data_IF_897070245708
#
_entry.id   IF_897070245708
#
_cell.length_a   1.000
_cell.length_b   1.000
_cell.length_c   1.000
_cell.angle_alpha   90.00
_cell.angle_beta   90.00
_cell.angle_gamma   90.00
#
_symmetry.space_group_name_H-M   'P 1'
#
loop_
_entity.id
_entity.type
_entity.pdbx_description
1 polymer ?
#
# COMPACT_ATOMS: atom_id res chain seq x y z
N UNK A 1 1.79 -44.98 8.25
CA UNK A 1 1.99 -44.07 7.07
C UNK A 1 0.73 -43.10 7.24
N UNK A 2 -0.14 -43.58 6.82
CA UNK A 2 -1.68 -42.90 6.99
C UNK A 2 -2.00 -41.75 8.02
N UNK A 3 -1.44 -42.06 9.46
CA UNK A 3 -1.73 -41.18 10.88
C UNK A 3 -0.89 -39.89 10.21
N UNK A 4 0.67 -40.01 9.61
CA UNK A 4 1.51 -38.86 9.59
C UNK A 4 1.11 -38.72 8.66
N UNK A 5 0.50 -38.68 7.25
CA UNK A 5 0.12 -38.27 6.17
C UNK A 5 -1.38 -37.46 6.64
N UNK A 6 -2.39 -37.91 7.65
CA UNK A 6 -3.53 -37.16 7.72
C UNK A 6 -2.84 -35.62 8.53
N UNK A 7 -1.66 -36.09 9.28
CA UNK A 7 -0.91 -34.79 10.43
C UNK A 7 -0.86 -34.12 9.78
N UNK A 8 -0.09 -34.19 8.39
CA UNK A 8 0.75 -32.95 7.48
C UNK A 8 -0.51 -32.61 6.82
N UNK A 9 -1.03 -33.05 6.68
CA UNK A 9 -2.43 -32.44 5.53
C UNK A 9 -3.30 -31.63 6.19
N UNK A 10 -3.66 -32.09 7.98
CA UNK A 10 -4.36 -31.13 8.61
C UNK A 10 -3.42 -30.11 9.31
N UNK A 11 -1.65 -30.31 9.32
CA UNK A 11 -1.06 -28.95 9.29
C UNK A 11 -0.96 -28.05 8.05
N UNK A 12 -1.53 -28.70 7.17
CA UNK A 12 -1.13 -27.73 5.74
C UNK A 12 -2.33 -27.59 5.57
N UNK A 13 -3.77 -27.83 6.04
CA UNK A 13 -5.08 -27.72 5.78
C UNK A 13 -5.33 -26.18 5.76
N UNK A 14 -6.25 -25.64 4.30
CA UNK A 14 -6.81 -24.20 4.21
C UNK A 14 -5.96 -22.96 5.51
N UNK A 15 -4.40 -22.87 4.94
CA UNK A 15 -3.87 -21.90 5.52
C UNK A 15 -3.64 -20.88 4.90
N UNK A 16 -3.92 -20.79 3.34
CA UNK A 16 -3.47 -19.97 2.32
C UNK A 16 -2.31 -20.08 1.77
N UNK A 17 -1.36 -21.17 1.97
CA UNK A 17 -0.46 -21.63 1.60
C UNK A 17 -0.58 -22.33 0.18
N UNK A 18 0.34 -21.87 -0.99
CA UNK A 18 0.11 -22.26 -2.64
C UNK A 18 0.39 -23.86 -2.67
N UNK A 19 0.19 -24.64 -3.57
CA UNK A 19 0.60 -26.01 -3.94
C UNK A 19 1.91 -26.10 -3.60
N UNK A 20 2.69 -25.22 -4.26
CA UNK A 20 4.04 -25.70 -4.54
C UNK A 20 4.59 -25.96 -2.93
N UNK A 21 4.40 -24.84 -2.56
CA UNK A 21 4.67 -24.09 -1.21
C UNK A 21 4.29 -25.38 -0.26
N UNK A 22 3.11 -25.91 0.02
CA UNK A 22 2.69 -26.68 0.40
C UNK A 22 3.27 -28.23 0.34
N UNK A 23 3.71 -28.49 -0.60
CA UNK A 23 4.62 -29.98 -1.43
C UNK A 23 5.90 -30.03 -0.98
N UNK A 24 6.52 -28.70 -0.89
CA UNK A 24 7.86 -28.47 -0.57
C UNK A 24 7.67 -28.60 1.30
N UNK A 25 7.02 -28.23 1.61
CA UNK A 25 6.72 -28.33 3.10
C UNK A 25 6.32 -29.87 3.52
N UNK A 26 5.43 -30.16 2.72
CA UNK A 26 4.90 -31.57 3.10
C UNK A 26 6.29 -32.53 3.31
N UNK A 27 7.23 -32.22 2.12
CA UNK A 27 8.62 -33.19 1.52
C UNK A 27 9.15 -33.19 3.67
N UNK A 28 9.66 -31.73 4.13
CA UNK A 28 10.29 -31.49 5.13
C UNK A 28 9.75 -32.03 6.41
N UNK A 29 8.61 -31.54 6.42
CA UNK A 29 7.95 -31.88 7.60
C UNK A 29 7.69 -33.48 7.86
N UNK A 30 7.74 -33.87 6.77
CA UNK A 30 7.78 -35.82 6.28
C UNK A 30 9.17 -35.77 7.15
N UNK A 31 10.09 -35.38 6.42
CA UNK A 31 11.38 -36.09 6.99
C UNK A 31 11.65 -35.17 8.21
N UNK A 32 11.39 -34.45 8.96
CA UNK A 32 11.91 -33.96 10.73
C UNK A 32 10.80 -34.87 11.14
N UNK A 33 9.52 -35.41 11.15
CA UNK A 33 8.92 -36.14 11.79
C UNK A 33 9.29 -37.80 11.53
N UNK A 34 9.70 -38.04 10.64
CA UNK A 34 10.50 -39.18 10.03
C UNK A 34 11.73 -39.57 11.10
N UNK A 35 12.66 -38.28 10.69
CA UNK A 35 13.87 -38.35 12.10
C UNK A 35 12.84 -38.52 13.42
N UNK A 36 12.36 -37.65 13.85
CA UNK A 36 11.59 -38.26 15.30
C UNK A 36 11.30 -39.60 15.69
N UNK A 37 10.86 -40.34 14.19
CA UNK A 37 10.05 -41.45 14.72
C UNK A 37 11.85 -42.38 14.75
N UNK A 38 12.33 -42.26 14.11
CA UNK A 38 13.09 -43.22 14.38
C UNK A 38 14.10 -43.29 15.64
N UNK A 39 14.78 -41.90 15.64
CA UNK A 39 14.98 -41.72 17.53
C UNK A 39 14.47 -42.41 18.44
N UNK A 40 12.72 -42.74 18.44
CA UNK A 40 11.96 -43.37 19.50
C UNK A 40 12.29 -45.07 18.85
N UNK A 41 12.56 -45.31 17.80
CA UNK A 41 12.91 -46.42 17.38
C UNK A 41 13.37 -46.78 17.62
N UNK A 42 15.14 -46.24 17.99
CA UNK A 42 16.62 -46.27 18.62
C UNK A 42 16.58 -46.39 20.06
N UNK A 43 15.70 -45.34 20.45
CA UNK A 43 15.25 -45.71 22.29
C UNK A 43 14.33 -46.85 22.72
N UNK A 44 13.99 -47.94 21.30
CA UNK A 44 13.43 -49.02 22.22
C UNK A 44 11.60 -49.29 22.21
N UNK A 45 11.06 -48.31 21.28
CA UNK A 45 9.84 -48.28 21.61
C UNK A 45 9.48 -48.61 20.18
N UNK A 46 8.18 -49.48 20.15
CA UNK A 46 7.59 -50.08 18.98
C UNK A 46 7.43 -48.70 17.93
N UNK A 47 7.27 -49.01 16.69
CA UNK A 47 6.82 -48.03 15.62
C UNK A 47 5.29 -47.65 15.96
N UNK A 48 4.38 -47.91 16.38
CA UNK A 48 3.29 -47.35 16.63
C UNK A 48 3.18 -46.37 18.06
N UNK A 49 4.02 -46.72 19.25
CA UNK A 49 4.70 -45.78 19.96
C UNK A 49 5.37 -44.72 19.82
N UNK A 50 6.55 -44.85 19.07
CA UNK A 50 7.25 -44.35 18.03
C UNK A 50 6.61 -43.12 17.06
N UNK A 51 5.65 -42.83 16.49
CA UNK A 51 5.09 -42.29 15.64
C UNK A 51 4.01 -41.65 16.90
N UNK A 52 3.27 -42.00 17.97
CA UNK A 52 2.50 -41.36 18.64
C UNK A 52 3.97 -39.71 19.53
N UNK A 53 4.38 -40.37 19.71
CA UNK A 53 5.81 -40.05 20.84
C UNK A 53 6.11 -38.66 19.62
N UNK A 54 6.20 -39.43 18.56
CA UNK A 54 6.86 -38.23 17.57
C UNK A 54 6.17 -37.03 17.15
N UNK A 55 4.72 -37.54 16.62
CA UNK A 55 3.86 -36.41 16.45
C UNK A 55 3.35 -35.91 17.86
N UNK A 56 3.58 -35.99 19.28
CA UNK A 56 3.00 -35.87 20.26
C UNK A 56 4.62 -34.45 20.52
N UNK A 57 5.55 -34.34 20.32
CA UNK A 57 7.03 -34.25 20.53
C UNK A 57 6.81 -32.79 19.38
N UNK A 58 6.77 -33.54 18.16
CA UNK A 58 6.79 -32.56 17.22
C UNK A 58 5.38 -31.12 17.43
N UNK A 59 4.47 -31.00 18.05
CA UNK A 59 4.14 -30.16 18.64
C UNK A 59 2.30 -29.99 18.29
N UNK A 60 2.11 -28.95 18.79
CA UNK A 60 0.52 -28.62 18.59
C UNK A 60 0.31 -28.14 17.23
N UNK A 61 -0.70 -29.08 16.50
CA UNK A 61 -1.10 -28.46 15.23
C UNK A 61 -1.76 -27.11 14.52
N UNK A 62 -1.85 -26.54 15.57
CA UNK A 62 -2.49 -25.15 15.59
C UNK A 62 -1.07 -24.03 15.50
N UNK A 63 -0.44 -23.97 17.21
CA UNK A 63 0.50 -23.22 17.10
C UNK A 63 1.43 -23.46 15.74
N UNK A 64 2.06 -24.99 15.53
CA UNK A 64 3.13 -24.88 14.20
C UNK A 64 2.40 -24.31 13.53
N UNK A 65 1.25 -24.74 12.91
CA UNK A 65 0.76 -24.48 11.49
C UNK A 65 0.47 -22.45 11.30
N UNK A 66 -0.19 -21.77 12.49
CA UNK A 66 0.33 -20.87 12.83
C UNK A 66 1.43 -20.08 12.85
N UNK A 67 2.27 -20.61 12.87
CA UNK A 67 3.77 -20.20 13.22
C UNK A 67 4.27 -19.97 11.59
N UNK A 68 4.04 -21.74 10.83
CA UNK A 68 4.38 -22.08 9.61
C UNK A 68 3.37 -20.63 8.62
N UNK A 69 1.93 -19.97 8.94
CA UNK A 69 1.64 -18.82 8.45
C UNK A 69 1.98 -17.88 8.56
N UNK A 70 2.84 -17.42 9.20
CA UNK A 70 3.06 -15.87 9.68
C UNK A 70 4.79 -16.19 9.32
N UNK A 71 5.55 -17.18 9.33
CA UNK A 71 6.39 -17.12 8.64
C UNK A 71 6.80 -17.79 7.38
N UNK A 72 6.41 -18.47 6.91
CA UNK A 72 6.04 -18.66 5.48
C UNK A 72 5.80 -17.18 4.83
N UNK A 73 6.58 -16.87 3.87
CA UNK A 73 6.49 -15.57 3.29
C UNK A 73 5.33 -16.63 1.81
N UNK A 74 4.36 -17.64 2.57
CA UNK A 74 3.59 -18.34 1.20
C UNK A 74 3.47 -17.02 0.79
N UNK A 75 3.77 -17.17 -0.57
CA UNK A 75 3.33 -16.02 -2.18
C UNK A 75 2.08 -15.72 -1.42
N UNK A 76 1.73 -14.65 -1.06
CA UNK A 76 0.48 -14.11 -0.75
C UNK A 76 0.14 -13.10 -1.96
N UNK A 77 0.32 -13.68 -3.00
CA UNK A 77 0.21 -13.79 -4.51
C UNK A 77 -1.47 -13.92 -4.61
N UNK A 78 -2.27 -12.88 -4.86
CA UNK A 78 -3.64 -13.49 -5.14
C UNK A 78 -3.81 -13.98 -6.49
N UNK A 79 -4.49 -14.78 -6.48
CA UNK A 79 -5.07 -15.42 -7.88
C UNK A 79 -5.16 -14.41 -8.69
N UNK A 80 -6.64 -13.59 -8.03
CA UNK A 80 -7.05 -12.12 -8.41
C UNK A 80 -7.14 -11.96 -7.48
N UNK A 81 -7.41 -9.96 -7.80
CA UNK A 81 -7.50 -8.60 -6.92
C UNK A 81 -9.01 -9.15 -6.66
N UNK A 82 -9.26 -8.54 -5.58
CA UNK A 82 -10.51 -8.17 -4.88
C UNK A 82 -11.32 -6.95 -5.41
N UNK A 83 -12.16 -6.49 -5.19
CA UNK A 83 -12.70 -4.99 -5.93
C UNK A 83 -12.00 -4.37 -4.51
N UNK A 84 -11.71 -4.51 -3.48
CA UNK A 84 -10.76 -3.82 -2.56
C UNK A 84 -9.12 -3.54 -2.60
N UNK A 85 -8.69 -4.87 -3.05
CA UNK A 85 -7.16 -4.07 -3.65
C UNK A 85 -7.25 -3.48 -4.89
N UNK A 86 -8.19 -3.75 -5.83
CA UNK A 86 -8.19 -2.86 -6.61
C UNK A 86 -7.94 -1.12 -6.33
N UNK A 87 -9.83 -1.04 -5.41
CA UNK A 87 -9.58 0.18 -4.55
C UNK A 87 -8.45 0.84 -3.83
N UNK A 88 -7.44 -0.15 -3.04
CA UNK A 88 -6.50 -0.29 -2.65
C UNK A 88 -5.01 0.76 -3.32
N UNK A 89 -5.09 -0.10 -4.79
CA UNK A 89 -4.40 0.42 -6.06
C UNK A 89 -4.25 1.30 -6.01
N UNK A 90 -5.49 1.33 -6.78
CA UNK A 90 -5.81 3.26 -6.97
C UNK A 90 -5.77 4.13 -6.01
N UNK A 91 -5.80 4.04 -4.96
CA UNK A 91 -5.71 5.10 -3.50
C UNK A 91 -4.24 5.67 -3.34
N UNK A 92 -3.27 3.56 -3.50
CA UNK A 92 -1.63 4.37 -3.30
C UNK A 92 -1.15 5.09 -5.02
N UNK A 93 -2.01 5.16 -6.18
CA UNK A 93 -1.60 5.63 -7.27
C UNK A 93 -2.04 7.21 -6.76
N UNK A 94 -3.38 7.60 -6.38
CA UNK A 94 -3.79 8.78 -6.30
C UNK A 94 -2.79 9.93 -4.81
N UNK A 95 -2.36 8.95 -4.15
CA UNK A 95 -1.41 9.35 -2.92
C UNK A 95 -0.41 9.90 -3.60
N UNK A 96 0.46 8.97 -4.53
CA UNK A 96 1.71 9.27 -5.36
C UNK A 96 1.29 10.38 -5.95
N UNK A 97 0.69 10.25 -7.02
CA UNK A 97 0.31 11.51 -8.03
C UNK A 97 0.17 12.95 -7.13
N UNK A 98 -0.07 13.02 -6.24
CA UNK A 98 -0.83 14.35 -5.15
C UNK A 98 0.44 14.70 -4.79
N UNK A 99 1.38 13.83 -3.68
CA UNK A 99 2.90 14.31 -3.30
C UNK A 99 3.57 14.47 -4.59
N UNK A 100 3.45 14.08 -5.60
CA UNK A 100 4.61 14.08 -6.65
C UNK A 100 3.79 15.88 -7.06
N UNK A 101 2.86 16.07 -7.34
CA UNK A 101 1.93 17.29 -7.85
C UNK A 101 2.53 18.12 -6.37
N UNK A 102 2.15 17.86 -5.61
CA UNK A 102 2.89 18.99 -4.52
C UNK A 102 4.41 19.29 -4.02
N UNK A 103 4.80 18.26 -4.40
CA UNK A 103 6.30 18.65 -4.47
C UNK A 103 6.82 19.43 -5.79
N UNK A 104 6.55 19.37 -6.85
CA UNK A 104 6.52 19.82 -8.32
C UNK A 104 6.37 21.20 -7.75
N UNK A 105 4.87 21.88 -7.27
CA UNK A 105 4.37 22.75 -6.88
C UNK A 105 5.41 23.57 -6.09
N UNK A 106 5.73 22.86 -4.80
CA UNK A 106 6.91 23.25 -4.19
C UNK A 106 7.97 23.63 -4.11
N UNK A 107 8.78 23.28 -5.33
CA UNK A 107 10.05 23.67 -5.57
C UNK A 107 9.98 24.38 -6.74
N UNK A 108 8.97 25.00 -7.03
CA UNK A 108 8.52 26.29 -7.81
C UNK A 108 9.03 25.81 -9.39
N UNK A 109 9.28 24.57 -9.63
CA UNK A 109 9.67 23.69 -10.90
C UNK A 109 8.51 23.80 -11.88
N UNK A 110 7.17 23.77 -11.49
CA UNK A 110 5.99 23.44 -12.40
C UNK A 110 6.03 24.39 -13.15
N UNK A 111 6.99 24.43 -14.83
CA UNK A 111 6.38 24.71 -15.35
C UNK A 111 5.49 23.99 -16.19
N UNK A 112 3.87 24.69 -16.21
CA UNK A 112 2.95 24.11 -17.25
C UNK A 112 3.16 23.65 -18.06
N UNK A 113 4.24 24.25 -18.85
CA UNK A 113 4.29 24.01 -20.28
C UNK A 113 5.10 22.76 -20.91
N UNK A 114 5.47 22.46 -19.54
CA UNK A 114 6.80 21.07 -20.27
C UNK A 114 6.74 20.05 -20.06
N UNK A 115 6.40 19.33 -21.13
CA UNK A 115 6.64 17.79 -21.61
C UNK A 115 7.03 17.20 -20.23
N UNK A 116 8.39 17.53 -20.06
CA UNK A 116 9.20 16.49 -18.69
C UNK A 116 7.95 16.53 -17.34
N UNK A 117 7.33 17.43 -17.06
CA UNK A 117 6.36 17.82 -15.97
C UNK A 117 5.46 16.43 -15.49
N UNK A 118 4.66 16.65 -17.05
CA UNK A 118 3.78 15.47 -17.60
C UNK A 118 4.22 13.89 -17.77
N UNK A 119 5.81 14.20 -18.08
CA UNK A 119 5.98 12.41 -17.78
C UNK A 119 6.54 12.27 -16.33
N UNK A 120 6.64 12.91 -15.23
CA UNK A 120 6.92 12.58 -13.86
C UNK A 120 5.35 12.78 -13.26
N UNK A 121 4.48 13.31 -13.79
CA UNK A 121 3.35 13.21 -12.75
C UNK A 121 2.50 12.10 -13.37
N UNK A 122 2.46 11.75 -14.86
CA UNK A 122 2.05 10.42 -14.70
C UNK A 122 2.64 9.36 -14.48
N UNK A 123 4.11 9.07 -14.52
CA UNK A 123 5.23 8.05 -14.52
C UNK A 123 4.86 7.23 -13.04
N UNK A 124 5.00 8.23 -11.61
CA UNK A 124 5.03 7.91 -10.31
C UNK A 124 4.01 6.88 -9.55
N UNK A 125 2.30 7.27 -10.41
CA UNK A 125 1.30 6.82 -9.95
C UNK A 125 1.51 5.38 -10.97
N UNK A 126 1.74 4.95 -12.24
CA UNK A 126 1.93 4.07 -12.83
C UNK A 126 2.96 3.13 -12.65
N UNK A 127 4.00 3.93 -11.77
CA UNK A 127 5.05 2.56 -11.33
C UNK A 127 4.55 2.03 -10.37
N UNK A 128 3.90 2.86 -8.98
CA UNK A 128 3.09 2.39 -8.34
C UNK A 128 2.31 1.10 -8.10
N UNK A 129 1.15 1.48 -9.11
CA UNK A 129 0.44 0.59 -9.51
C UNK A 129 1.23 -0.71 -10.41
N UNK A 130 2.20 -0.54 -11.04
CA UNK A 130 2.54 -1.33 -11.93
C UNK A 130 3.46 -2.18 -11.21
N UNK A 131 4.05 -1.76 -9.71
CA UNK A 131 4.86 -2.69 -8.60
C UNK A 131 3.91 -3.56 -7.64
N UNK A 132 3.07 -2.46 -7.14
CA UNK A 132 1.78 -3.38 -6.42
C UNK A 132 1.48 -4.84 -6.94
N UNK A 133 1.01 -4.56 -8.28
CA UNK A 133 0.34 -5.12 -8.89
C UNK A 133 1.17 -6.59 -9.04
N UNK A 134 2.72 -6.45 -9.34
CA UNK A 134 3.18 -7.07 -9.86
C UNK A 134 3.87 -7.99 -8.65
N UNK A 135 3.95 -7.36 -7.98
CA UNK A 135 4.53 -7.57 -6.30
C UNK A 135 3.58 -9.08 -5.64
N UNK A 136 1.63 -8.69 -5.77
CA UNK A 136 0.53 -8.87 -5.60
C UNK A 136 -0.34 -10.25 -6.07
N UNK A 137 0.16 -10.38 -7.75
CA UNK A 137 -0.60 -11.42 -8.24
C UNK A 137 0.91 -12.18 -8.82
N UNK A 138 0.01 -13.43 -9.07
CA UNK A 138 0.98 -14.80 -10.06
C UNK A 138 1.13 -14.49 -10.91
N UNK A 139 -0.38 -15.02 -11.71
CA UNK A 139 -0.99 -15.23 -12.95
C UNK A 139 -0.45 -14.35 -13.89
N UNK A 140 0.35 -14.08 -14.87
CA UNK A 140 0.31 -13.19 -16.29
C UNK A 140 -0.77 -12.32 -16.50
N UNK A 141 -2.10 -13.33 -16.87
CA UNK A 141 -2.84 -12.72 -17.86
C UNK A 141 -3.31 -11.57 -16.88
N UNK A 142 -3.64 -12.16 -15.18
CA UNK A 142 -4.36 -11.62 -14.13
C UNK A 142 -3.55 -10.28 -14.01
N UNK A 143 -2.24 -10.57 -14.16
CA UNK A 143 -1.39 -8.96 -13.76
C UNK A 143 -1.76 -8.09 -14.76
N UNK A 144 -1.74 -8.38 -16.23
CA UNK A 144 -2.10 -7.31 -17.11
C UNK A 144 -3.34 -6.98 -17.03
N UNK A 145 -4.79 -7.55 -16.74
CA UNK A 145 -6.00 -7.47 -16.69
C UNK A 145 -6.05 -6.32 -15.64
N UNK A 146 -5.27 -6.57 -14.36
CA UNK A 146 -5.61 -5.87 -13.29
C UNK A 146 -5.07 -4.65 -13.57
N UNK A 147 -3.93 -4.55 -13.76
CA UNK A 147 -3.07 -3.39 -14.25
C UNK A 147 -3.79 -1.78 -14.81
N UNK A 148 -4.41 -2.64 -16.63
CA UNK A 148 -5.20 -1.76 -17.32
C UNK A 148 -6.42 -1.12 -16.42
N UNK A 149 -7.23 -2.46 -15.67
CA UNK A 149 -8.37 -1.67 -15.14
C UNK A 149 -8.31 -0.45 -13.98
N UNK A 150 -6.92 -0.93 -13.08
CA UNK A 150 -6.11 -0.20 -12.20
C UNK A 150 -5.98 1.42 -13.00
N UNK A 151 -5.69 1.66 -14.17
CA UNK A 151 -5.47 2.78 -14.82
C UNK A 151 -5.82 3.43 -15.25
N UNK A 152 -7.21 2.70 -16.09
CA UNK A 152 -8.70 3.24 -15.99
C UNK A 152 -9.10 4.11 -14.82
N UNK A 153 -9.55 3.05 -13.64
CA UNK A 153 -10.04 3.56 -12.79
C UNK A 153 -9.34 4.73 -12.10
N UNK A 154 -8.23 4.71 -12.18
CA UNK A 154 -6.96 6.14 -11.84
C UNK A 154 -7.30 7.17 -12.50
N UNK A 155 -7.68 6.83 -13.76
CA UNK A 155 -7.68 7.94 -14.52
C UNK A 155 -8.76 8.66 -14.55
N UNK A 156 -10.05 7.98 -14.69
CA UNK A 156 -11.59 8.53 -14.21
C UNK A 156 -11.69 8.91 -12.90
N UNK A 157 -10.74 8.62 -11.51
CA UNK A 157 -10.96 9.01 -10.85
C UNK A 157 -10.10 10.29 -10.27
N UNK A 158 -8.51 10.46 -10.87
CA UNK A 158 -7.89 11.89 -11.09
C UNK A 158 -9.18 12.90 -12.28
N UNK A 159 -9.35 12.60 -13.24
CA UNK A 159 -10.05 13.49 -13.91
C UNK A 159 -11.48 13.78 -12.82
N UNK A 160 -11.96 13.31 -12.12
CA UNK A 160 -12.95 13.01 -11.43
C UNK A 160 -12.58 14.58 -10.44
N UNK A 161 -11.84 13.96 -9.21
CA UNK A 161 -11.10 14.66 -8.67
C UNK A 161 -10.65 16.26 -8.86
N UNK A 162 -10.20 16.32 -10.06
CA UNK A 162 -9.92 17.29 -10.58
C UNK A 162 -10.98 18.69 -10.96
N UNK A 163 -11.78 18.00 -11.54
CA UNK A 163 -13.18 18.38 -11.42
C UNK A 163 -13.69 18.87 -10.46
N UNK A 164 -13.88 18.18 -9.60
CA UNK A 164 -14.33 19.16 -7.91
C UNK A 164 -13.22 19.55 -7.58
N UNK A 165 -12.00 19.90 -7.79
CA UNK A 165 -10.90 21.18 -7.20
C UNK A 165 -11.85 22.19 -7.89
N UNK A 166 -11.97 22.24 -9.51
CA UNK A 166 -11.90 22.97 -10.29
C UNK A 166 -13.33 23.57 -9.86
N UNK A 167 -14.84 22.86 -9.60
CA UNK A 167 -15.55 23.72 -9.09
C UNK A 167 -15.64 24.01 -7.66
N UNK A 168 -14.97 23.70 -7.12
CA UNK A 168 -14.82 24.23 -5.97
C UNK A 168 -13.86 25.52 -5.88
N UNK A 169 -12.88 25.46 -6.69
CA UNK A 169 -12.20 27.13 -7.32
C UNK A 169 -12.79 27.86 -7.97
N UNK A 170 -13.84 27.52 -8.77
CA UNK A 170 -14.84 28.47 -9.36
C UNK A 170 -15.85 29.22 -8.94
N UNK A 171 -16.28 28.24 -7.79
CA UNK A 171 -17.22 29.09 -6.68
C UNK A 171 -16.49 30.08 -5.71
N UNK A 172 -15.25 29.66 -5.57
CA UNK A 172 -14.41 30.84 -4.18
C UNK A 172 -13.89 31.86 -5.45
N UNK A 173 -13.51 31.81 -6.54
CA UNK A 173 -12.51 33.13 -7.54
C UNK A 173 -13.86 33.16 -8.64
N UNK A 174 -14.70 33.61 -8.02
CA UNK A 174 -15.58 34.25 -9.11
C UNK A 174 -15.71 34.76 -10.66
N UNK A 175 -14.24 35.50 -10.60
CA UNK A 175 -13.76 36.29 -11.75
C UNK A 175 -12.49 35.82 -12.75
N UNK A 176 -11.91 34.34 -12.20
CA UNK A 176 -10.99 34.30 -12.83
C UNK A 176 -11.30 32.70 -13.78
N UNK A 177 -12.48 32.52 -14.91
CA UNK A 177 -12.49 31.23 -15.86
C UNK A 177 -10.67 30.78 -16.37
N UNK A 178 -10.36 29.61 -15.20
CA UNK A 178 -9.59 29.13 -15.85
C UNK A 178 -10.15 27.94 -17.11
N UNK A 179 -9.63 27.81 -17.89
CA UNK A 179 -10.16 27.50 -18.57
C UNK A 179 -10.85 25.88 -18.67
N UNK A 180 -11.80 25.50 -19.15
CA UNK A 180 -12.62 24.07 -18.06
C UNK A 180 -11.43 23.20 -19.54
N UNK A 181 -10.96 23.49 -20.75
CA UNK A 181 -9.78 23.14 -21.21
C UNK A 181 -8.66 22.45 -20.37
N UNK A 182 -7.98 23.00 -19.63
CA UNK A 182 -6.71 22.88 -19.18
C UNK A 182 -7.07 21.35 -17.89
N UNK A 183 -8.44 21.03 -17.55
CA UNK A 183 -8.75 19.75 -16.97
C UNK A 183 -8.59 18.83 -17.77
N UNK A 184 -8.90 18.86 -18.94
CA UNK A 184 -8.21 17.85 -20.08
C UNK A 184 -7.18 18.03 -20.76
N UNK A 185 -6.15 18.06 -20.53
CA UNK A 185 -4.82 18.45 -20.55
C UNK A 185 -4.60 17.21 -21.14
N UNK A 186 -4.62 17.08 -23.11
CA UNK A 186 -3.97 16.81 -24.09
C UNK A 186 -2.32 16.27 -23.58
N UNK A 187 -1.90 17.04 -23.35
CA UNK A 187 0.19 16.64 -22.62
C UNK A 187 -0.21 15.18 -21.91
N UNK A 188 -1.10 15.50 -20.91
CA UNK A 188 -1.16 14.40 -19.78
C UNK A 188 -1.53 13.14 -20.16
N UNK A 189 -2.90 13.45 -20.81
CA UNK A 189 -3.87 11.94 -21.44
C UNK A 189 -3.11 11.22 -22.38
N UNK A 190 -1.89 12.20 -23.40
CA UNK A 190 -1.13 11.04 -24.50
C UNK A 190 0.06 10.36 -23.34
N UNK A 191 1.23 11.55 -22.23
CA UNK A 191 2.14 10.78 -21.68
C UNK A 191 1.79 9.40 -20.76
N UNK A 192 0.08 9.83 -19.98
CA UNK A 192 -0.20 8.64 -19.89
C UNK A 192 -0.38 7.48 -20.13
N UNK A 193 -0.92 7.69 -21.66
CA UNK A 193 -1.09 6.16 -22.31
C UNK A 193 -0.03 5.60 -22.46
N UNK A 194 0.89 6.67 -23.15
CA UNK A 194 2.10 6.16 -23.17
C UNK A 194 2.91 5.16 -22.52
N UNK A 195 3.12 6.14 -21.40
CA UNK A 195 3.77 5.34 -20.32
C UNK A 195 3.20 4.04 -19.73
N UNK A 196 1.40 3.91 -19.71
CA UNK A 196 0.56 2.56 -19.09
C UNK A 196 0.65 1.78 -19.98
N UNK A 197 0.78 1.79 -21.85
CA UNK A 197 1.18 0.40 -22.13
C UNK A 197 2.67 0.45 -22.36
N UNK A 198 3.88 0.87 -22.08
CA UNK A 198 4.88 0.24 -21.87
C UNK A 198 4.93 0.15 -20.42
N UNK A 199 3.98 -0.08 -19.15
CA UNK A 199 3.61 -0.60 -18.29
C UNK A 199 3.02 -1.86 -18.49
N UNK A 200 2.40 -1.78 -19.12
CA UNK A 200 1.60 -2.96 -19.49
C UNK A 200 2.56 -3.95 -20.22
N UNK A 201 3.26 -3.81 -21.27
CA UNK A 201 3.88 -4.18 -22.06
C UNK A 201 5.25 -4.71 -21.34
N UNK A 202 6.04 -4.53 -20.21
CA UNK A 202 6.63 -4.85 -19.52
C UNK A 202 6.14 -5.77 -17.87
N UNK A 203 4.80 -5.31 -17.99
CA UNK A 203 4.04 -6.53 -17.08
C UNK A 203 4.08 -8.11 -17.98
N UNK A 204 3.93 -7.79 -18.95
CA UNK A 204 3.69 -8.99 -20.11
C UNK A 204 5.09 -10.09 -20.14
N UNK A 205 6.60 -8.99 -20.33
CA UNK A 205 7.65 -9.49 -20.14
C UNK A 205 8.11 -9.89 -18.88
N UNK A 206 7.51 -10.03 -17.73
CA UNK A 206 8.15 -10.19 -16.65
C UNK A 206 7.51 -11.41 -16.68
N UNK A 207 8.76 -12.62 -16.67
CA UNK A 207 8.26 -13.80 -16.36
C UNK A 207 7.46 -14.39 -15.26
N UNK A 208 7.02 -15.14 -15.26
CA UNK A 208 6.32 -15.98 -13.63
C UNK A 208 7.40 -16.12 -13.00
N UNK A 209 8.33 -17.12 -13.32
CA UNK A 209 9.59 -17.16 -12.66
C UNK A 209 10.25 -15.90 -11.76
N UNK A 210 10.43 -14.92 -12.53
CA UNK A 210 10.82 -13.89 -11.67
C UNK A 210 9.72 -12.91 -11.09
N UNK A 211 8.85 -12.75 -11.44
CA UNK A 211 7.76 -12.53 -10.34
C UNK A 211 7.33 -13.68 -9.08
N UNK A 212 7.60 -14.91 -9.07
CA UNK A 212 7.35 -15.69 -8.01
C UNK A 212 8.55 -15.88 -7.21
N UNK A 213 9.96 -14.73 -7.66
CA UNK A 213 10.96 -14.62 -6.43
C UNK A 213 11.05 -13.30 -6.18
N UNK A 214 10.02 -12.80 -6.10
CA UNK A 214 10.04 -11.53 -5.58
C UNK A 214 9.18 -11.25 -4.17
N UNK A 215 9.96 -11.64 -3.28
CA UNK A 215 8.79 -11.61 -2.56
C UNK A 215 8.38 -10.51 -1.89
N UNK A 216 6.74 -11.24 -1.41
CA UNK A 216 5.41 -10.27 -1.31
C UNK A 216 5.42 -9.65 0.29
N UNK A 217 6.19 -8.52 0.66
CA UNK A 217 5.91 -8.12 1.73
C UNK A 217 4.88 -7.65 2.10
N UNK A 218 4.31 -8.62 2.38
CA UNK A 218 2.64 -8.71 3.31
C UNK A 218 2.91 -8.85 4.66
N UNK A 219 3.15 -7.41 5.62
CA UNK A 219 2.30 -7.59 6.36
C UNK A 219 2.33 -6.42 7.21
N UNK A 220 3.12 -5.10 6.35
CA UNK A 220 3.14 -3.45 7.03
C UNK A 220 1.37 -3.18 7.18
N UNK A 221 1.11 -2.98 8.11
CA UNK A 221 -0.46 -2.48 8.14
C UNK A 221 -0.33 -1.14 7.40
N UNK A 222 -0.82 -1.73 5.89
CA UNK A 222 -0.56 -0.78 4.90
C UNK A 222 -1.69 0.57 4.64
N UNK A 223 -2.51 0.26 5.79
CA UNK A 223 -3.40 1.71 5.65
C UNK A 223 -2.69 2.41 6.87
N UNK A 224 -1.77 1.68 8.03
CA UNK A 224 -0.80 2.83 8.92
C UNK A 224 0.16 3.22 7.99
N UNK A 225 0.46 2.84 7.18
CA UNK A 225 1.73 3.48 6.23
C UNK A 225 0.64 4.67 5.46
N UNK A 226 -0.14 3.98 4.76
CA UNK A 226 -0.71 5.24 4.30
C UNK A 226 -1.24 6.66 5.28
N UNK A 227 -1.46 6.39 6.50
CA UNK A 227 -1.84 7.35 7.48
C UNK A 227 -0.76 8.14 7.23
N UNK A 228 0.52 7.57 7.88
CA UNK A 228 1.41 7.59 8.49
C UNK A 228 1.97 8.48 6.99
N UNK A 229 2.22 8.61 6.08
CA UNK A 229 2.45 9.22 4.64
C UNK A 229 1.31 10.69 4.75
N UNK A 230 0.46 10.58 4.35
CA UNK A 230 -1.00 11.74 4.46
C UNK A 230 -0.61 12.45 5.75
N UNK A 231 -0.49 11.67 7.06
CA UNK A 231 -0.29 12.74 8.15
C UNK A 231 1.31 13.51 8.01
N UNK A 232 2.26 12.84 7.14
CA UNK A 232 3.41 13.59 7.25
C UNK A 232 3.13 14.86 6.11
N UNK A 233 2.10 14.25 4.99
CA UNK A 233 2.00 15.62 3.92
C UNK A 233 1.21 16.83 4.50
N UNK A 234 0.23 16.39 5.57
CA UNK A 234 -0.61 17.26 6.18
C UNK A 234 0.17 18.25 6.81
N UNK A 235 1.32 17.47 7.34
CA UNK A 235 2.23 18.32 8.79
C UNK A 235 2.75 19.33 7.63
N UNK A 236 3.55 18.62 6.61
CA UNK A 236 4.46 19.85 5.61
C UNK A 236 2.94 20.75 4.89
N UNK A 237 2.07 20.45 4.50
CA UNK A 237 1.33 21.68 4.52
C UNK A 237 0.73 22.73 5.37
N UNK A 238 0.83 21.92 6.59
CA UNK A 238 0.35 23.00 7.65
C UNK A 238 1.86 23.49 7.84
N UNK A 239 2.74 23.48 8.01
CA UNK A 239 4.28 24.17 8.03
C UNK A 239 4.22 25.11 7.11
N UNK A 240 3.88 25.06 5.94
CA UNK A 240 4.14 25.65 4.52
C UNK A 240 3.47 26.87 4.28
N UNK A 241 2.25 26.67 5.04
CA UNK A 241 1.39 27.57 5.24
C UNK A 241 1.89 29.27 5.94
N UNK A 242 1.36 30.19 5.94
CA UNK A 242 0.54 30.86 4.52
C UNK A 242 2.04 31.48 3.60
N UNK A 243 3.33 31.37 4.21
CA UNK A 243 4.37 31.83 3.28
C UNK A 243 5.00 31.85 1.94
N UNK A 244 4.38 29.93 1.49
CA UNK A 244 5.04 29.72 0.09
C UNK A 244 3.74 29.27 -0.43
N UNK A 245 2.06 29.63 0.08
CA UNK A 245 1.47 29.06 -0.83
C UNK A 245 -0.23 30.02 -0.82
N UNK A 246 0.11 31.05 -1.97
CA UNK A 246 -1.02 31.84 -2.08
C UNK A 246 -2.40 30.64 -2.61
N UNK A 247 -2.39 29.60 -3.20
CA UNK A 247 -3.34 29.31 -3.53
C UNK A 247 -4.05 28.87 -2.31
N UNK A 248 -3.35 28.40 -1.50
CA UNK A 248 -3.63 27.47 0.40
C UNK A 248 -4.33 28.94 1.41
N UNK A 249 -3.76 29.92 1.11
CA UNK A 249 -3.90 30.86 1.86
C UNK A 249 -5.05 31.73 1.48
N UNK A 250 -5.37 32.14 0.27
CA UNK A 250 -6.48 32.36 -0.75
C UNK A 250 -7.63 31.38 -0.51
N UNK A 251 -7.40 29.80 -0.62
CA UNK A 251 -8.48 28.88 -0.29
C UNK A 251 -9.15 29.21 1.29
N UNK A 252 -8.26 29.40 2.01
CA UNK A 252 -8.47 29.75 3.07
C UNK A 252 -9.22 30.64 3.83
N UNK A 253 -8.82 31.98 3.03
CA UNK A 253 -9.75 32.89 3.26
C UNK A 253 -11.10 33.45 2.69
N UNK A 254 -11.51 32.08 1.61
CA UNK A 254 -12.97 31.91 0.96
C UNK A 254 -13.26 31.27 2.23
N UNK A 255 -12.53 30.26 2.60
CA UNK A 255 -13.54 29.60 3.78
C UNK A 255 -14.55 30.23 4.85
N UNK A 256 -13.20 31.19 5.25
CA UNK A 256 -13.57 32.08 6.24
C UNK A 256 -14.24 32.85 6.21
N UNK A 257 -14.05 33.59 4.87
CA UNK A 257 -15.36 34.98 4.46
C UNK A 257 -14.57 35.82 5.15
N UNK A 258 -13.27 35.98 5.34
CA UNK A 258 -12.37 36.93 5.69
C UNK A 258 -10.98 36.96 5.17
N UNK A 259 -10.37 38.51 5.05
CA UNK A 259 -8.97 38.31 4.48
C UNK A 259 -7.82 37.85 5.69
N UNK A 260 -7.03 36.52 5.42
CA UNK A 260 -5.75 36.14 6.33
C UNK A 260 -5.06 37.19 6.53
N UNK A 261 -5.30 38.17 7.47
CA UNK A 261 -4.03 39.75 7.80
C UNK A 261 -3.12 39.10 8.37
N UNK A 262 -3.31 38.06 9.68
CA UNK A 262 -2.33 37.41 10.73
C UNK A 262 -2.85 36.05 10.80
N UNK A 263 -1.11 35.12 10.11
CA UNK A 263 -1.33 34.11 10.84
C UNK A 263 -0.11 33.93 11.86
N UNK A 264 -0.60 33.29 13.04
CA UNK A 264 -0.09 32.61 14.11
C UNK A 264 0.17 31.30 14.21
N UNK A 265 1.16 30.72 14.10
CA UNK A 265 1.12 28.99 14.49
C UNK A 265 2.19 28.85 15.46
N UNK A 266 1.32 27.39 16.32
CA UNK A 266 2.42 26.93 17.48
C UNK A 266 2.55 25.39 16.86
N UNK A 267 3.06 24.43 17.17
CA UNK A 267 2.88 23.16 17.20
C UNK A 267 1.31 22.59 16.94
N UNK A 268 0.19 23.05 17.28
CA UNK A 268 -1.12 22.33 17.28
C UNK A 268 -1.60 22.74 16.91
N UNK A 269 -1.80 24.03 16.61
CA UNK A 269 -2.53 25.30 15.63
C UNK A 269 -2.03 26.41 14.88
N UNK A 270 -3.09 26.68 14.34
CA UNK A 270 -2.62 27.73 13.36
C UNK A 270 -4.13 28.98 13.93
N UNK A 271 -3.62 29.89 14.00
CA UNK A 271 -4.43 31.16 14.51
C UNK A 271 -4.19 31.76 13.67
N UNK A 272 -5.82 32.46 12.88
CA UNK A 272 -6.01 33.06 12.00
C UNK A 272 -6.53 34.32 12.20
N UNK A 273 -6.26 35.59 11.89
CA UNK A 273 -6.89 36.87 12.76
C UNK A 273 -6.99 36.60 13.85
N UNK A 274 -6.50 35.85 15.08
CA UNK A 274 -7.00 36.07 16.24
C UNK A 274 -7.97 34.94 16.61
N UNK A 275 -9.21 35.14 15.75
CA UNK A 275 -10.64 34.48 15.52
C UNK A 275 -10.38 33.01 15.40
N UNK A 276 -9.71 32.57 14.49
CA UNK A 276 -9.86 30.82 13.87
C UNK A 276 -8.56 30.00 14.12
N UNK A 277 -8.91 28.88 15.19
CA UNK A 277 -7.96 28.13 15.01
C UNK A 277 -8.28 27.15 14.57
N UNK A 278 -7.17 26.67 13.10
CA UNK A 278 -7.22 26.05 12.87
C UNK A 278 -6.32 24.44 13.33
N UNK A 279 -6.77 23.25 13.71
CA UNK A 279 -5.75 22.23 14.26
C UNK A 279 -4.86 21.44 12.97
N UNK A 280 -3.50 21.21 13.64
CA UNK A 280 -2.75 20.51 13.01
C UNK A 280 -3.11 19.12 12.90
N UNK A 281 -4.56 18.91 12.00
CA UNK A 281 -4.28 17.73 11.20
C UNK A 281 -3.58 16.58 11.47
N UNK A 282 -2.84 16.87 9.95
CA UNK A 282 -1.12 16.02 10.16
C UNK A 282 -1.07 15.57 11.19
N UNK A 283 -0.46 16.68 12.42
CA UNK A 283 -0.01 15.95 13.41
C UNK A 283 -0.77 15.20 14.47
N UNK A 284 -2.03 15.20 14.05
CA UNK A 284 -3.42 14.95 15.18
C UNK A 284 -3.30 13.21 14.67
N UNK A 285 -3.02 13.30 13.55
CA UNK A 285 -3.04 12.05 12.79
C UNK A 285 -1.69 10.92 13.24
N UNK A 286 -0.70 11.80 13.36
CA UNK A 286 0.34 11.43 13.24
C UNK A 286 0.44 10.50 15.17
N UNK A 287 0.10 11.58 15.80
CA UNK A 287 0.27 11.35 16.96
C UNK A 287 -0.76 10.20 17.16
N UNK A 288 -2.00 9.93 16.87
CA UNK A 288 -2.74 8.58 16.69
C UNK A 288 -2.42 6.93 16.52
N UNK A 289 -1.28 7.37 15.33
CA UNK A 289 -0.59 6.51 14.57
C UNK A 289 0.35 5.90 15.30
N UNK A 290 1.27 7.18 16.22
CA UNK A 290 2.21 6.52 17.60
C UNK A 290 1.41 5.96 18.11
N UNK A 291 0.47 6.39 18.95
CA UNK A 291 0.14 5.95 20.01
C UNK A 291 -0.20 4.08 19.72
N UNK A 292 -0.58 4.07 18.53
CA UNK A 292 -1.18 2.77 17.75
C UNK A 292 -0.05 2.05 18.20
N UNK A 293 1.11 2.78 17.27
CA UNK A 293 2.51 1.57 17.37
C UNK A 293 3.02 1.23 18.48
N UNK A 294 2.84 2.24 19.55
CA UNK A 294 3.40 1.83 20.80
C UNK A 294 2.36 0.62 21.86
N UNK A 295 1.24 0.56 20.88
CA UNK A 295 -0.06 -0.22 21.77
C UNK A 295 0.51 -1.54 21.05
N UNK A 296 1.31 -1.44 20.20
CA UNK A 296 1.84 -2.86 19.05
C UNK A 296 2.77 -3.55 20.02
N UNK A 297 3.73 -2.41 19.99
CA UNK A 297 4.93 -2.50 20.79
C UNK A 297 4.50 -3.65 22.04
N UNK A 298 4.29 -2.42 22.81
CA UNK A 298 3.50 -3.05 24.36
C UNK A 298 2.93 -4.62 23.90
N UNK A 299 1.84 -4.87 23.34
CA UNK A 299 2.01 -6.23 23.48
C UNK A 299 2.32 -7.56 22.37
N UNK A 300 3.40 -6.83 21.32
CA UNK A 300 4.20 -8.34 20.59
C UNK A 300 5.66 -7.91 20.44
N UNK A 301 6.05 -7.31 22.02
CA UNK A 301 7.56 -6.85 21.61
C UNK A 301 8.53 -6.12 20.41
N UNK A 302 9.40 -5.43 20.78
CA UNK A 302 9.67 -4.75 19.91
C UNK A 302 10.29 -5.24 18.37
N UNK A 303 10.19 -7.30 18.77
CA UNK A 303 10.79 -7.82 17.43
C UNK A 303 9.12 -7.64 16.73
N UNK A 304 8.14 -7.31 16.61
CA UNK A 304 7.01 -7.12 15.88
C UNK A 304 7.05 -5.76 15.15
N UNK A 305 8.25 -5.01 15.35
CA UNK A 305 9.04 -3.70 14.14
C UNK A 305 9.71 -3.98 13.07
N UNK A 306 10.09 -5.30 13.23
CA UNK A 306 10.94 -5.96 11.99
C UNK A 306 10.27 -6.86 10.92
#
# INVERSE_FOLDING_TARGET
MDRLNDFINDLLSERGITKDDKEDLRIELLDHIMLLKQEYIEEGYDEKEAIKLALKNFGDINEIGNGIKRTLPSRNKYNNFSKLEILKTVLFMLVGYFITFFYMVSIGEMNFESFLNYIILSSIPIIIGFVYINLKLTIKIKRVKNLLISLTVFFLCEKVLMLLIYGVGYGVYSNRAVNFIDLLDFKFIVTFLIIGLISIVLTNFISDKVASKIRNPYNAKITSNLLWILSVALMLLYYLFPNRWYLLYRFVESIINNEVVYVSKNILFLTINHEIALPNIGLIIFIIMGVKLLKQINKKGIESLF
#
